data_IF_636131574712
#
_entry.id   IF_636131574712
#
_cell.length_a   1.000
_cell.length_b   1.000
_cell.length_c   1.000
_cell.angle_alpha   90.00
_cell.angle_beta   90.00
_cell.angle_gamma   90.00
#
_symmetry.space_group_name_H-M   'P 1'
#
loop_
_entity.id
_entity.type
_entity.pdbx_description
1 polymer ?
#
# COMPACT_ATOMS: atom_id res chain seq x y z
N UNK A 1 21.53 -29.72 -4.43
CA UNK A 1 22.01 -29.01 -5.64
C UNK A 1 22.13 -29.36 -6.62
N UNK A 2 21.66 -30.53 -6.67
CA UNK A 2 21.53 -31.64 -8.16
C UNK A 2 20.66 -31.58 -8.90
N UNK A 3 19.49 -30.64 -8.76
CA UNK A 3 18.32 -30.71 -9.92
C UNK A 3 18.97 -29.75 -11.27
N UNK A 4 19.64 -28.55 -10.92
CA UNK A 4 20.27 -27.80 -12.05
C UNK A 4 21.79 -26.92 -11.49
N UNK A 5 22.44 -27.91 -11.98
CA UNK A 5 23.77 -27.65 -11.88
C UNK A 5 24.43 -26.30 -12.60
N UNK A 6 23.97 -25.99 -13.65
CA UNK A 6 24.14 -24.78 -14.31
C UNK A 6 23.63 -23.51 -13.51
N UNK A 7 22.66 -23.70 -12.80
CA UNK A 7 21.99 -23.05 -11.80
C UNK A 7 22.76 -22.69 -10.92
N UNK A 8 23.06 -23.35 -9.88
CA UNK A 8 23.84 -23.71 -9.04
C UNK A 8 25.36 -23.11 -9.03
N UNK A 9 25.65 -22.65 -10.10
CA UNK A 9 27.27 -22.43 -10.54
C UNK A 9 28.15 -21.06 -9.40
N UNK A 10 28.97 -21.66 -8.45
CA UNK A 10 29.47 -20.52 -7.71
C UNK A 10 29.75 -18.67 -8.51
N UNK A 11 30.41 -19.36 -9.45
CA UNK A 11 30.52 -17.80 -9.96
C UNK A 11 29.01 -17.09 -10.14
N UNK A 12 27.65 -17.23 -9.62
CA UNK A 12 26.75 -16.53 -9.86
C UNK A 12 26.13 -16.39 -8.71
N UNK A 13 26.23 -16.82 -7.45
CA UNK A 13 25.90 -16.53 -5.97
C UNK A 13 27.19 -15.54 -5.34
N UNK A 14 28.22 -16.36 -5.30
CA UNK A 14 29.46 -16.28 -4.58
C UNK A 14 30.35 -15.12 -5.31
N UNK A 15 30.88 -14.53 -4.34
CA UNK A 15 32.68 -13.36 -4.69
C UNK A 15 33.53 -14.57 -5.50
N UNK A 16 34.04 -14.29 -6.29
CA UNK A 16 34.93 -14.13 -7.07
C UNK A 16 36.13 -15.21 -5.59
N UNK A 17 36.81 -16.24 -5.94
CA UNK A 17 37.56 -17.09 -5.30
C UNK A 17 37.13 -17.98 -4.16
N UNK A 18 35.39 -18.02 -3.66
CA UNK A 18 34.75 -17.98 -2.59
C UNK A 18 34.20 -19.43 -3.06
N UNK A 19 33.89 -20.69 -2.97
CA UNK A 19 33.40 -22.01 -2.81
C UNK A 19 31.96 -22.36 -2.20
N UNK A 20 31.36 -23.48 -2.88
CA UNK A 20 30.14 -23.47 -1.54
C UNK A 20 30.53 -24.23 -0.21
N UNK A 21 32.06 -24.50 -0.15
CA UNK A 21 32.60 -25.55 0.34
C UNK A 21 33.14 -24.73 1.86
N UNK A 22 33.57 -23.07 1.27
CA UNK A 22 33.68 -22.22 2.54
C UNK A 22 32.52 -21.51 3.33
N UNK A 23 31.51 -21.78 2.59
CA UNK A 23 30.56 -21.79 3.31
C UNK A 23 29.93 -23.05 4.50
N UNK A 24 30.52 -24.82 4.18
CA UNK A 24 30.48 -25.34 5.08
C UNK A 24 30.84 -25.14 6.28
N UNK A 25 32.06 -24.29 6.54
CA UNK A 25 33.03 -23.85 7.78
C UNK A 25 32.09 -23.62 8.80
N UNK A 26 31.13 -22.93 8.70
CA UNK A 26 30.07 -22.48 9.86
C UNK A 26 29.15 -23.56 10.29
N UNK A 27 29.24 -23.63 11.57
CA UNK A 27 28.12 -24.71 12.22
C UNK A 27 26.82 -24.79 11.56
N UNK A 28 26.22 -25.88 11.35
CA UNK A 28 24.84 -25.76 10.14
C UNK A 28 23.68 -24.79 11.28
N UNK A 29 24.03 -24.50 12.39
CA UNK A 29 22.92 -23.65 13.69
C UNK A 29 23.15 -22.52 13.06
N UNK A 30 24.47 -21.90 11.98
CA UNK A 30 24.63 -20.71 12.13
C UNK A 30 24.65 -20.29 11.01
N UNK A 31 24.89 -20.99 10.46
CA UNK A 31 24.65 -21.04 8.62
C UNK A 31 22.98 -21.29 8.17
N UNK A 32 23.03 -19.98 7.26
CA UNK A 32 21.36 -19.96 6.47
C UNK A 32 21.35 -20.93 5.64
N UNK A 33 20.04 -21.40 5.48
CA UNK A 33 20.20 -22.82 4.60
C UNK A 33 19.13 -22.36 3.94
N UNK A 34 18.66 -22.52 2.81
CA UNK A 34 17.30 -22.82 1.92
C UNK A 34 15.89 -23.18 2.59
N UNK A 35 16.19 -24.21 2.66
CA UNK A 35 15.32 -25.40 3.23
C UNK A 35 14.69 -24.52 4.37
N UNK A 36 15.21 -23.66 5.28
CA UNK A 36 14.86 -23.02 6.05
C UNK A 36 13.61 -21.59 5.94
N UNK A 37 13.92 -21.34 4.84
CA UNK A 37 12.46 -20.96 4.15
C UNK A 37 10.89 -21.47 3.77
N UNK A 38 10.80 -22.53 4.07
CA UNK A 38 10.20 -23.94 3.85
C UNK A 38 9.18 -23.11 5.29
N UNK A 39 10.16 -22.58 6.24
CA UNK A 39 9.40 -22.46 8.00
C UNK A 39 8.63 -21.45 7.48
N UNK A 40 8.48 -20.47 6.34
CA UNK A 40 7.81 -19.12 6.19
C UNK A 40 6.59 -19.45 5.49
N UNK A 41 6.73 -20.71 5.18
CA UNK A 41 4.74 -20.99 4.56
C UNK A 41 3.72 -21.54 6.45
N UNK A 42 4.16 -22.49 7.22
CA UNK A 42 3.55 -22.71 8.38
C UNK A 42 3.58 -21.44 9.13
N UNK A 43 4.14 -20.99 9.22
CA UNK A 43 4.30 -18.98 9.82
C UNK A 43 3.37 -18.62 9.21
N UNK A 44 3.17 -18.10 7.66
CA UNK A 44 2.27 -17.35 6.82
C UNK A 44 0.75 -17.90 7.54
N UNK A 45 0.32 -19.02 7.35
CA UNK A 45 -0.65 -19.95 7.61
C UNK A 45 -1.16 -19.49 9.31
N UNK A 46 -0.39 -19.72 9.88
CA UNK A 46 -0.30 -19.09 10.94
C UNK A 46 -0.79 -17.69 11.51
N UNK A 47 -0.16 -17.39 10.83
CA UNK A 47 -0.12 -15.69 10.90
C UNK A 47 -1.81 -15.50 10.35
N UNK A 48 -2.18 -16.13 9.29
CA UNK A 48 -3.78 -16.08 8.86
C UNK A 48 -4.85 -16.39 9.92
N UNK A 49 -4.16 -17.58 10.82
CA UNK A 49 -5.25 -17.62 11.63
C UNK A 49 -5.33 -17.13 12.55
N UNK A 50 -3.69 -16.33 13.12
CA UNK A 50 -3.96 -15.67 14.46
C UNK A 50 -4.47 -13.85 14.03
N UNK A 51 -4.56 -13.86 13.14
CA UNK A 51 -5.53 -12.71 12.11
C UNK A 51 -6.96 -12.74 12.63
N UNK A 52 -7.30 -13.68 11.91
CA UNK A 52 -8.64 -13.91 11.83
C UNK A 52 -8.90 -14.06 13.33
N UNK A 53 -8.23 -14.67 14.75
CA UNK A 53 -8.88 -15.01 15.83
C UNK A 53 -8.78 -13.07 16.41
N UNK A 54 -7.49 -12.79 15.86
CA UNK A 54 -7.22 -10.82 16.00
C UNK A 54 -8.88 -10.33 15.92
N UNK A 55 -9.12 -10.62 14.31
CA UNK A 55 -10.46 -10.00 13.85
C UNK A 55 -11.70 -10.16 14.44
N UNK A 56 -11.48 -11.65 15.11
CA UNK A 56 -12.88 -12.01 15.90
C UNK A 56 -12.96 -11.36 17.39
N UNK A 57 -11.89 -11.57 18.19
CA UNK A 57 -11.63 -11.27 19.58
C UNK A 57 -11.53 -10.23 20.19
N UNK A 58 -10.22 -9.24 19.16
CA UNK A 58 -9.38 -8.27 20.08
C UNK A 58 -9.88 -7.17 19.03
N UNK A 59 -10.07 -6.70 17.78
CA UNK A 59 -10.58 -5.91 16.60
C UNK A 59 -11.79 -5.22 17.44
N UNK A 60 -13.22 -6.11 17.96
CA UNK A 60 -14.42 -5.86 18.03
C UNK A 60 -14.40 -4.72 18.95
N UNK A 61 -13.61 -5.17 20.65
CA UNK A 61 -13.65 -4.57 22.06
C UNK A 61 -13.08 -3.06 21.35
N UNK A 62 -11.72 -3.03 20.92
CA UNK A 62 -10.65 -2.03 20.51
C UNK A 62 -11.84 -0.75 19.52
N UNK A 63 -12.75 -1.20 18.94
CA UNK A 63 -13.07 0.03 17.69
C UNK A 63 -14.07 0.30 18.15
N UNK A 64 -14.49 -0.82 19.51
CA UNK A 64 -15.90 0.65 20.48
C UNK A 64 -15.15 1.57 21.38
N UNK A 65 -14.16 0.66 21.99
CA UNK A 65 -13.59 1.97 22.83
C UNK A 65 -12.54 3.55 22.21
N UNK A 66 -12.48 2.66 20.93
CA UNK A 66 -11.95 4.11 19.59
C UNK A 66 -13.38 4.65 19.34
N UNK A 67 -14.65 4.76 19.41
CA UNK A 67 -15.61 5.04 18.94
C UNK A 67 -16.15 4.68 17.09
N UNK A 68 -15.80 3.49 17.04
CA UNK A 68 -15.86 2.96 15.33
C UNK A 68 -17.11 2.63 15.43
N UNK A 69 -18.03 3.33 14.66
CA UNK A 69 -19.55 3.28 14.59
C UNK A 69 -19.69 2.59 12.85
N UNK A 70 -20.50 1.29 12.57
CA UNK A 70 -20.54 1.15 11.47
C UNK A 70 -21.84 2.40 10.76
N UNK A 71 -21.49 3.20 9.68
CA UNK A 71 -22.52 3.64 8.87
C UNK A 71 -23.28 2.29 8.64
N UNK A 72 -25.01 2.78 8.88
CA UNK A 72 -26.18 1.68 8.21
C UNK A 72 -26.15 1.90 6.92
N UNK A 73 -25.69 0.98 5.77
CA UNK A 73 -25.63 1.63 4.88
C UNK A 73 -27.28 1.16 4.19
N UNK A 74 -28.28 1.76 3.87
CA UNK A 74 -29.08 1.74 2.68
C UNK A 74 -29.32 0.52 2.06
N UNK A 75 -29.79 -0.70 2.39
CA UNK A 75 -29.66 -1.61 1.51
C UNK A 75 -30.49 -1.27 0.31
N UNK A 76 -30.07 -1.83 -1.02
CA UNK A 76 -30.53 -2.16 -2.61
C UNK A 76 -31.88 -2.74 -2.40
N UNK A 77 -33.08 -2.09 -2.74
CA UNK A 77 -34.03 -2.93 -2.90
C UNK A 77 -34.35 -4.32 -3.76
N UNK A 78 -34.49 -5.13 -3.19
CA UNK A 78 -34.60 -6.74 -4.31
C UNK A 78 -34.70 -6.50 -5.21
N UNK A 79 -33.67 -6.56 -5.99
CA UNK A 79 -34.35 -6.77 -7.90
C UNK A 79 -33.32 -8.20 -8.37
N UNK A 80 -34.25 -8.90 -8.85
CA UNK A 80 -33.24 -10.12 -9.44
C UNK A 80 -32.47 -9.46 -10.80
N UNK A 81 -33.31 -9.24 -11.79
CA UNK A 81 -32.92 -8.52 -13.20
C UNK A 81 -31.68 -7.78 -12.52
N UNK A 82 -31.59 -6.53 -11.75
CA UNK A 82 -30.52 -5.79 -11.70
C UNK A 82 -29.18 -6.32 -11.00
N UNK A 83 -29.46 -7.46 -10.03
CA UNK A 83 -28.57 -8.16 -9.32
C UNK A 83 -27.92 -8.96 -10.48
N UNK A 84 -28.61 -9.62 -11.10
CA UNK A 84 -28.04 -10.50 -12.18
C UNK A 84 -27.07 -9.87 -13.38
N UNK A 85 -27.48 -8.59 -13.50
CA UNK A 85 -26.79 -7.52 -14.33
C UNK A 85 -25.44 -7.18 -13.90
N UNK A 86 -25.69 -6.92 -12.40
CA UNK A 86 -24.85 -6.18 -11.77
C UNK A 86 -23.57 -7.29 -11.43
N UNK A 87 -24.10 -8.44 -11.00
CA UNK A 87 -23.17 -9.91 -11.06
C UNK A 87 -22.35 -10.03 -12.16
N UNK A 88 -23.20 -10.45 -12.79
CA UNK A 88 -22.42 -11.13 -14.50
C UNK A 88 -22.05 -9.58 -15.43
N UNK A 89 -22.05 -8.70 -15.40
CA UNK A 89 -22.25 -7.86 -16.60
C UNK A 89 -21.40 -6.78 -16.40
N UNK A 90 -21.86 -5.71 -15.41
CA UNK A 90 -21.12 -4.15 -14.98
C UNK A 90 -21.91 -4.25 -13.75
N UNK A 91 -20.86 -3.31 -13.08
CA UNK A 91 -20.66 -2.61 -11.78
C UNK A 91 -21.38 -0.84 -11.82
N UNK A 92 -20.97 -0.47 -13.14
CA UNK A 92 -21.10 0.67 -13.42
C UNK A 92 -21.64 0.69 -15.38
N UNK A 93 -22.91 0.93 -15.06
CA UNK A 93 -23.83 0.44 -16.40
C UNK A 93 -23.27 1.73 -17.29
N UNK A 94 -23.12 1.41 -18.85
CA UNK A 94 -23.27 2.61 -19.53
C UNK A 94 -24.82 3.48 -19.95
N UNK A 95 -25.06 4.34 -20.46
CA UNK A 95 -26.39 5.33 -20.73
C UNK A 95 -26.91 4.15 -21.49
N UNK A 96 -26.34 3.33 -22.22
CA UNK A 96 -27.00 2.71 -23.15
C UNK A 96 -27.75 1.31 -22.60
N UNK A 97 -26.92 1.21 -21.55
CA UNK A 97 -27.21 -0.10 -20.38
C UNK A 97 -28.40 0.43 -19.73
N UNK A 98 -28.44 1.07 -19.29
CA UNK A 98 -29.75 1.74 -18.17
C UNK A 98 -30.45 1.94 -18.90
N UNK A 99 -30.41 2.40 -20.02
CA UNK A 99 -31.96 2.49 -21.17
C UNK A 99 -32.75 0.82 -21.10
N UNK A 100 -32.03 -0.14 -21.64
CA UNK A 100 -31.92 -1.11 -21.45
C UNK A 100 -32.94 -2.15 -20.46
N UNK A 101 -31.90 -1.49 -18.96
CA UNK A 101 -32.69 -2.01 -18.16
C UNK A 101 -33.98 -1.11 -17.08
N UNK A 102 -33.68 0.02 -17.86
CA UNK A 102 -35.35 0.50 -17.95
C UNK A 102 -36.54 -0.12 -17.95
N UNK A 103 -36.33 -0.34 -19.26
CA UNK A 103 -37.33 -1.31 -20.66
C UNK A 103 -37.58 -2.85 -19.45
N UNK A 104 -36.81 -3.46 -18.96
CA UNK A 104 -36.50 -5.20 -18.53
C UNK A 104 -37.07 -4.97 -17.30
N UNK A 105 -36.71 -3.95 -16.63
CA UNK A 105 -37.14 -3.88 -15.13
C UNK A 105 -38.31 -2.73 -14.54
N UNK A 106 -38.94 -1.79 -15.63
CA UNK A 106 -40.24 -1.06 -15.37
C UNK A 106 -39.68 0.14 -14.28
N UNK A 107 -38.65 0.36 -14.92
CA UNK A 107 -38.29 1.08 -13.42
C UNK A 107 -37.57 2.46 -13.86
N UNK A 108 -37.65 3.75 -13.72
CA UNK A 108 -37.30 5.14 -14.32
C UNK A 108 -35.69 4.90 -13.84
N UNK A 109 -34.50 5.68 -14.80
CA UNK A 109 -33.58 6.03 -15.03
C UNK A 109 -32.98 6.39 -13.35
N UNK A 110 -33.61 7.07 -12.98
CA UNK A 110 -33.31 7.78 -10.89
C UNK A 110 -33.33 6.51 -10.54
N UNK A 111 -34.42 5.62 -10.67
CA UNK A 111 -34.49 4.02 -9.67
C UNK A 111 -33.29 3.38 -9.81
N UNK A 112 -32.92 3.12 -10.96
CA UNK A 112 -31.88 2.09 -11.55
C UNK A 112 -30.63 2.65 -10.90
N UNK A 113 -30.10 3.54 -11.25
CA UNK A 113 -29.18 4.86 -11.00
C UNK A 113 -28.53 4.51 -9.49
N UNK A 114 -29.61 4.93 -8.62
CA UNK A 114 -29.90 4.54 -6.96
C UNK A 114 -29.55 3.05 -6.39
N UNK A 115 -30.45 2.33 -7.06
CA UNK A 115 -29.90 1.06 -6.55
C UNK A 115 -28.53 0.83 -7.26
N UNK A 116 -27.97 0.65 -8.19
CA UNK A 116 -26.65 0.61 -8.70
C UNK A 116 -25.43 1.10 -7.25
N UNK A 117 -26.02 2.70 -7.59
CA UNK A 117 -25.26 3.29 -6.21
C UNK A 117 -25.62 2.67 -4.90
N UNK A 118 -26.72 2.24 -4.03
CA UNK A 118 -26.69 1.69 -3.10
C UNK A 118 -26.17 0.00 -3.15
N UNK A 119 -26.30 -0.79 -4.45
CA UNK A 119 -25.83 -1.79 -4.41
C UNK A 119 -24.33 -2.08 -4.31
N UNK A 120 -23.43 -0.91 -4.91
CA UNK A 120 -21.88 -0.68 -4.95
C UNK A 120 -21.49 -0.29 -3.32
N UNK A 121 -22.52 0.60 -2.65
CA UNK A 121 -22.31 1.12 -1.29
C UNK A 121 -22.02 -0.07 -0.46
N UNK A 122 -23.12 -1.19 -0.63
CA UNK A 122 -23.35 -2.65 -0.16
C UNK A 122 -22.09 -3.53 -0.20
N UNK A 123 -21.32 -3.77 -1.09
CA UNK A 123 -20.28 -4.18 -1.60
C UNK A 123 -18.83 -3.30 -0.76
N UNK A 124 -18.90 -2.24 -0.15
CA UNK A 124 -17.89 -1.51 0.25
C UNK A 124 -17.23 -2.58 1.78
N UNK A 125 -16.20 -2.72 2.32
CA UNK A 125 -15.49 -3.12 3.56
C UNK A 125 -16.18 -1.64 4.74
N UNK A 126 -17.29 -2.69 5.66
CA UNK A 126 -17.49 -1.78 6.53
C UNK A 126 -16.29 -1.15 7.66
N UNK A 127 -16.22 -0.09 7.81
CA UNK A 127 -15.40 1.21 9.08
C UNK A 127 -14.89 0.11 10.01
N UNK A 128 -15.43 -0.73 10.53
CA UNK A 128 -14.95 -1.99 11.50
C UNK A 128 -14.08 -2.89 10.67
N UNK A 129 -14.18 -3.55 9.98
CA UNK A 129 -13.67 -4.16 8.55
C UNK A 129 -12.30 -3.62 8.70
N UNK A 130 -11.85 -2.55 8.34
CA UNK A 130 -11.01 -1.11 7.82
C UNK A 130 -10.35 -1.12 8.54
N UNK A 131 -10.47 -0.73 10.05
CA UNK A 131 -10.16 -0.80 11.53
C UNK A 131 -9.59 -1.96 11.76
N UNK A 132 -10.50 -3.20 12.07
CA UNK A 132 -9.66 -4.20 12.51
C UNK A 132 -8.42 -4.81 11.38
N UNK A 133 -8.13 -4.68 10.45
CA UNK A 133 -7.46 -5.00 9.74
C UNK A 133 -5.93 -3.76 9.77
N UNK A 134 -6.40 -2.29 9.84
CA UNK A 134 -5.04 -1.36 10.26
C UNK A 134 -4.56 -1.73 11.99
N UNK A 135 -5.71 -2.21 12.67
CA UNK A 135 -4.98 -2.75 14.18
C UNK A 135 -4.46 -3.95 14.05
N UNK A 136 -4.19 -4.79 13.23
CA UNK A 136 -3.56 -6.27 13.34
C UNK A 136 -1.93 -5.71 12.59
N UNK A 137 -2.40 -4.98 11.92
CA UNK A 137 -1.06 -4.48 10.87
C UNK A 137 0.12 -3.84 12.12
N UNK A 138 -0.91 -2.73 12.81
CA UNK A 138 -0.46 -2.19 13.83
C UNK A 138 0.76 -2.95 14.90
N UNK A 139 -0.26 -4.07 15.19
CA UNK A 139 0.47 -4.32 16.48
C UNK A 139 1.57 -5.15 16.17
N UNK A 140 1.48 -6.12 15.08
CA UNK A 140 2.86 -6.67 14.45
C UNK A 140 3.73 -5.88 13.77
N UNK A 141 3.64 -4.54 13.01
CA UNK A 141 4.57 -3.74 13.32
C UNK A 141 5.57 -3.30 14.41
N UNK A 142 4.65 -3.03 15.17
CA UNK A 142 5.22 -2.63 16.14
C UNK A 142 5.68 -3.84 17.20
N UNK A 143 5.11 -4.84 16.88
CA UNK A 143 6.12 -6.31 17.79
C UNK A 143 7.48 -6.24 17.02
N UNK A 144 7.18 -5.85 15.65
CA UNK A 144 8.59 -6.28 14.71
C UNK A 144 9.72 -5.36 14.78
N UNK A 145 9.03 -3.93 15.13
CA UNK A 145 9.61 -2.75 15.23
C UNK A 145 10.77 -3.36 16.62
N UNK A 146 10.29 -3.14 17.83
CA UNK A 146 10.48 -3.30 19.14
C UNK A 146 11.66 -4.89 19.16
N UNK A 147 11.19 -5.31 18.71
CA UNK A 147 11.78 -7.04 18.96
C UNK A 147 13.27 -6.58 17.44
N UNK A 148 13.32 -6.08 16.30
CA UNK A 148 14.24 -5.34 15.67
C UNK A 148 15.41 -5.10 16.26
N UNK A 149 14.89 -3.67 17.19
CA UNK A 149 15.48 -2.83 18.14
C UNK A 149 16.46 -3.17 19.02
N UNK A 150 15.72 -4.29 19.53
CA UNK A 150 16.11 -5.11 20.88
C UNK A 150 17.09 -6.41 20.17
N UNK A 151 16.77 -6.54 19.19
CA UNK A 151 18.14 -7.38 18.58
C UNK A 151 19.51 -6.96 18.09
N UNK A 152 19.04 -5.57 17.54
CA UNK A 152 20.39 -4.93 16.87
C UNK A 152 20.94 -4.04 17.26
N UNK A 153 20.19 -2.80 18.76
CA UNK A 153 20.96 -1.86 19.09
C UNK A 153 22.48 -2.45 19.59
N UNK A 154 22.50 -3.57 20.54
CA UNK A 154 23.72 -4.17 20.55
C UNK A 154 24.97 -4.31 19.66
N UNK A 155 24.58 -4.33 18.62
CA UNK A 155 25.41 -5.10 17.10
C UNK A 155 25.78 -3.57 16.52
N UNK A 156 27.51 -4.42 16.17
CA UNK A 156 28.15 -3.27 15.88
C UNK A 156 27.86 -2.49 14.05
N UNK A 157 27.25 -3.44 13.50
CA UNK A 157 26.61 -3.16 11.84
C UNK A 157 25.72 -2.36 12.14
N UNK A 158 24.79 -2.18 13.50
CA UNK A 158 23.49 -0.79 13.76
C UNK A 158 24.32 0.36 13.62
N UNK A 159 25.69 0.86 14.16
CA UNK A 159 26.21 1.54 13.86
C UNK A 159 27.48 2.07 12.86
N UNK A 160 27.86 1.47 12.40
CA UNK A 160 28.87 0.99 10.99
C UNK A 160 28.35 0.14 10.68
N UNK A 161 28.10 0.96 9.26
CA UNK A 161 27.66 0.14 8.48
C UNK A 161 28.54 -0.54 7.21
N UNK A 162 30.28 -0.55 7.53
CA UNK A 162 30.90 -1.44 7.17
C UNK A 162 30.91 -2.51 7.92
N UNK A 163 30.73 -3.01 8.95
CA UNK A 163 30.51 -4.14 9.95
C UNK A 163 29.81 -4.99 9.25
N UNK A 164 28.61 -4.86 8.16
CA UNK A 164 27.72 -5.25 7.46
C UNK A 164 28.54 -6.48 6.34
N UNK A 165 29.62 -5.97 5.92
CA UNK A 165 30.51 -6.73 4.89
C UNK A 165 31.69 -7.13 5.40
N UNK A 166 32.37 -7.25 6.74
CA UNK A 166 33.27 -7.81 7.26
C UNK A 166 33.18 -9.43 7.51
N UNK A 167 33.96 -10.27 7.07
CA UNK A 167 33.91 -11.87 6.45
C UNK A 167 33.07 -11.75 5.63
N UNK A 168 32.57 -11.28 4.98
CA UNK A 168 31.60 -11.88 4.11
C UNK A 168 32.28 -12.94 2.83
N UNK A 169 31.24 -13.78 2.76
CA UNK A 169 30.33 -14.29 3.00
C UNK A 169 29.91 -15.56 3.89
N UNK A 170 31.14 -15.62 4.80
CA UNK A 170 31.31 -16.19 6.02
C UNK A 170 30.71 -15.62 7.33
N UNK A 171 29.49 -15.46 7.30
CA UNK A 171 29.57 -14.80 8.59
C UNK A 171 28.67 -15.33 9.17
N UNK A 172 28.52 -15.68 10.46
CA UNK A 172 27.47 -16.69 11.39
C UNK A 172 26.23 -15.87 11.88
N UNK A 173 25.30 -16.40 11.58
CA UNK A 173 24.01 -15.75 11.96
C UNK A 173 23.23 -16.14 13.31
N UNK A 174 23.01 -15.17 14.03
CA UNK A 174 22.28 -15.16 15.13
C UNK A 174 21.01 -15.97 14.95
N UNK A 175 20.56 -16.67 16.54
CA UNK A 175 19.22 -16.88 16.35
C UNK A 175 18.36 -15.90 16.68
N UNK A 176 18.70 -14.62 17.16
CA UNK A 176 17.35 -13.88 17.27
C UNK A 176 17.25 -13.14 15.88
N UNK A 177 18.36 -12.86 14.91
CA UNK A 177 17.94 -12.72 13.66
C UNK A 177 17.58 -13.59 12.85
N UNK A 178 17.59 -15.04 12.97
CA UNK A 178 16.44 -15.92 12.44
C UNK A 178 15.67 -16.05 12.17
N UNK A 179 15.04 -16.16 13.48
CA UNK A 179 13.21 -15.68 14.23
C UNK A 179 13.09 -14.49 13.44
N UNK A 180 13.93 -13.38 13.56
CA UNK A 180 13.23 -11.88 13.27
C UNK A 180 12.91 -11.81 11.82
N UNK A 181 13.95 -12.79 10.71
CA UNK A 181 13.84 -12.82 9.66
C UNK A 181 13.10 -14.35 8.82
N UNK A 182 12.25 -15.05 10.32
CA UNK A 182 11.31 -16.00 10.10
C UNK A 182 9.92 -15.21 9.83
N UNK A 183 9.70 -15.02 10.83
CA UNK A 183 8.59 -14.00 11.34
C UNK A 183 8.05 -13.21 10.37
N UNK A 184 8.81 -12.24 9.87
CA UNK A 184 9.35 -10.99 8.80
C UNK A 184 7.96 -11.76 7.77
N UNK A 185 9.27 -12.56 6.75
CA UNK A 185 8.93 -13.52 5.88
C UNK A 185 7.41 -14.01 6.04
N UNK A 186 7.28 -14.81 6.55
CA UNK A 186 5.76 -15.56 7.45
C UNK A 186 4.83 -14.48 7.36
N UNK A 187 5.28 -13.43 7.75
CA UNK A 187 3.76 -11.85 7.85
C UNK A 187 3.91 -11.58 6.54
N UNK A 188 4.67 -11.17 5.97
CA UNK A 188 4.56 -10.80 4.50
C UNK A 188 3.93 -12.18 3.78
N UNK A 189 4.32 -12.91 3.59
CA UNK A 189 3.61 -14.05 3.08
C UNK A 189 2.19 -14.17 3.30
N UNK A 190 1.83 -14.35 4.45
CA UNK A 190 0.43 -14.32 5.08
C UNK A 190 -0.42 -13.38 3.98
N UNK A 191 0.41 -11.98 4.27
CA UNK A 191 0.06 -10.78 3.48
C UNK A 191 -0.77 -10.95 2.17
N UNK A 192 0.43 -11.64 1.60
CA UNK A 192 0.31 -12.05 -0.09
C UNK A 192 -1.12 -13.10 -0.31
N UNK A 193 -0.86 -13.51 0.23
CA UNK A 193 -1.99 -14.78 0.47
C UNK A 193 -3.25 -14.48 0.48
N UNK A 194 -3.49 -12.86 1.77
CA UNK A 194 -4.77 -12.66 1.81
C UNK A 194 -5.35 -11.49 0.67
N UNK A 195 -4.29 -10.92 -0.10
CA UNK A 195 -4.06 -9.85 -0.98
C UNK A 195 -5.09 -10.22 -1.82
N UNK A 196 -6.02 -10.88 -2.86
CA UNK A 196 -6.98 -11.09 -2.99
C UNK A 196 -8.39 -10.72 -2.32
N UNK A 197 -8.10 -10.72 -0.96
CA UNK A 197 -9.61 -10.91 -0.21
C UNK A 197 -9.69 -9.84 0.20
N UNK A 198 -8.23 -9.72 1.02
CA UNK A 198 -8.14 -7.60 1.49
C UNK A 198 -8.64 -6.53 0.73
N UNK A 199 -8.91 -5.62 1.19
CA UNK A 199 -9.58 -4.42 0.56
C UNK A 199 -8.92 -3.78 -0.77
N UNK A 200 -9.09 -4.00 -1.85
CA UNK A 200 -8.03 -3.51 -3.20
C UNK A 200 -8.21 -2.32 -3.24
N UNK A 201 -7.28 -1.47 -2.62
CA UNK A 201 -6.80 0.01 -3.41
C UNK A 201 -6.69 0.63 -4.34
N UNK A 202 -6.76 1.68 -4.88
CA UNK A 202 -6.02 2.28 -5.97
C UNK A 202 -4.68 1.94 -6.69
N UNK A 203 -3.66 1.49 -5.60
CA UNK A 203 -2.37 1.66 -5.46
C UNK A 203 -2.13 0.33 -5.88
N UNK A 204 -3.13 -0.79 -6.19
CA UNK A 204 -3.17 -2.01 -5.69
C UNK A 204 -1.81 -3.13 -6.33
N UNK A 205 -1.80 -2.24 -7.96
CA UNK A 205 -0.45 -3.06 -8.33
C UNK A 205 1.02 -3.11 -8.18
N UNK A 206 1.31 -1.32 -7.28
CA UNK A 206 2.51 -1.01 -7.10
C UNK A 206 2.23 -1.97 -5.38
N UNK A 207 1.43 -2.47 -4.62
CA UNK A 207 1.51 -2.84 -3.81
C UNK A 207 1.77 -3.82 -3.50
N UNK A 208 1.50 -4.89 -5.30
CA UNK A 208 1.46 -6.27 -4.88
C UNK A 208 2.76 -6.03 -5.44
N UNK A 209 3.80 -5.86 -6.47
CA UNK A 209 4.89 -5.36 -7.19
C UNK A 209 5.66 -5.58 -5.95
N UNK A 210 5.35 -4.66 -4.49
CA UNK A 210 6.25 -4.26 -3.29
C UNK A 210 6.57 -5.53 -2.63
N UNK A 211 5.13 -6.46 -2.72
CA UNK A 211 5.00 -7.53 -1.71
C UNK A 211 6.11 -8.39 -2.44
N UNK A 212 5.85 -9.03 -3.76
CA UNK A 212 7.10 -9.55 -4.39
C UNK A 212 8.25 -9.04 -4.43
N UNK A 213 8.69 -7.86 -4.49
CA UNK A 213 10.30 -7.36 -4.27
C UNK A 213 10.45 -7.89 -3.12
N UNK A 214 9.74 -7.31 -2.18
CA UNK A 214 10.21 -8.00 -0.60
C UNK A 214 10.38 -8.79 0.04
N UNK A 215 9.64 -10.26 -0.36
CA UNK A 215 9.57 -11.25 -0.75
C UNK A 215 11.07 -11.90 -0.99
N UNK A 216 10.94 -11.40 -2.20
CA UNK A 216 12.33 -12.00 -2.50
C UNK A 216 13.74 -11.27 -1.94
N UNK A 217 13.63 -9.87 -1.65
CA UNK A 217 14.59 -9.46 -1.08
C UNK A 217 14.72 -10.33 0.33
N UNK A 218 13.78 -10.62 1.37
CA UNK A 218 14.07 -11.31 2.50
C UNK A 218 14.27 -12.58 1.89
N UNK A 219 14.05 -13.49 0.84
CA UNK A 219 14.47 -14.67 0.72
C UNK A 219 15.72 -15.00 -0.04
N UNK A 220 15.74 -14.35 -0.58
CA UNK A 220 17.55 -14.29 -1.47
C UNK A 220 18.58 -13.17 -0.32
N UNK A 221 18.36 -12.89 0.55
CA UNK A 221 19.33 -11.89 1.39
C UNK A 221 19.54 -12.97 2.62
N UNK A 222 18.78 -13.79 2.80
CA UNK A 222 18.68 -15.07 3.53
C UNK A 222 19.60 -16.33 2.97
N UNK A 223 19.38 -16.87 2.20
CA UNK A 223 20.12 -17.57 1.37
C UNK A 223 21.13 -17.11 0.56
N UNK A 224 21.88 -15.85 0.76
CA UNK A 224 23.01 -15.09 -0.13
C UNK A 224 23.99 -14.65 1.58
N UNK A 225 23.35 -14.96 3.02
CA UNK A 225 24.25 -14.20 3.93
C UNK A 225 23.90 -12.66 4.34
N UNK A 226 23.23 -12.15 3.73
CA UNK A 226 23.33 -10.66 3.80
C UNK A 226 22.20 -10.45 4.57
N UNK A 227 22.20 -11.11 6.11
CA UNK A 227 21.78 -10.89 6.82
C UNK A 227 21.67 -9.52 8.20
N UNK A 228 22.89 -9.35 8.33
CA UNK A 228 23.64 -7.65 8.89
C UNK A 228 22.45 -6.47 7.89
N UNK A 229 22.79 -6.51 6.67
CA UNK A 229 22.40 -5.50 6.09
C UNK A 229 20.60 -5.45 5.36
N UNK A 230 20.10 -7.49 5.71
CA UNK A 230 18.68 -7.06 5.84
C UNK A 230 17.56 -7.01 6.92
N UNK A 231 18.42 -7.23 8.02
CA UNK A 231 18.00 -7.04 9.26
C UNK A 231 17.89 -4.91 9.23
N UNK A 232 18.77 -4.78 9.01
CA UNK A 232 18.92 -3.15 8.91
C UNK A 232 17.86 -2.27 8.03
N UNK A 233 17.59 -3.33 6.71
CA UNK A 233 16.62 -2.87 5.81
C UNK A 233 14.94 -3.01 6.65
N UNK A 234 14.72 -4.05 7.21
CA UNK A 234 13.28 -4.65 7.94
C UNK A 234 13.21 -3.47 8.96
N UNK A 235 14.05 -3.20 10.02
CA UNK A 235 13.94 -2.47 10.66
C UNK A 235 13.63 -1.13 10.62
N UNK A 236 14.64 -0.60 9.40
CA UNK A 236 14.31 0.74 9.13
C UNK A 236 12.64 0.93 8.41
N UNK A 237 12.14 -0.07 7.67
CA UNK A 237 10.74 -0.09 7.11
C UNK A 237 9.59 -0.25 8.45
N UNK A 238 10.00 -1.26 9.11
CA UNK A 238 8.83 -1.30 10.28
C UNK A 238 8.28 -0.14 10.89
N UNK A 239 9.55 1.00 10.82
CA UNK A 239 9.28 2.74 11.95
C UNK A 239 8.42 2.91 11.30
N UNK A 240 8.20 3.42 10.07
CA UNK A 240 6.98 4.34 9.46
C UNK A 240 5.59 3.35 9.55
N UNK A 241 5.69 2.03 9.22
CA UNK A 241 4.32 1.92 9.17
C UNK A 241 3.79 1.58 10.22
N UNK A 242 4.44 1.15 11.70
CA UNK A 242 3.63 1.85 12.52
C UNK A 242 2.60 2.97 12.89
N UNK A 243 3.17 4.19 12.72
CA UNK A 243 2.39 5.51 12.29
C UNK A 243 1.21 5.66 11.48
N UNK A 244 1.47 5.07 10.15
CA UNK A 244 0.97 4.56 9.00
C UNK A 244 -0.34 4.08 9.89
N UNK A 245 -0.41 2.85 10.12
CA UNK A 245 -1.50 2.32 10.92
C UNK A 245 -2.16 2.65 11.72
N UNK A 246 -1.31 3.51 12.55
CA UNK A 246 -2.27 3.88 13.94
C UNK A 246 -2.71 5.02 13.34
N UNK A 247 -2.38 6.20 12.62
CA UNK A 247 -2.93 7.02 11.94
C UNK A 247 -4.17 6.63 10.93
N UNK A 248 -4.30 5.28 10.73
CA UNK A 248 -5.59 4.65 9.85
C UNK A 248 -6.46 4.41 11.09
N UNK A 249 -6.18 3.69 12.13
CA UNK A 249 -6.97 3.35 13.24
C UNK A 249 -7.71 4.43 13.63
N UNK A 250 -7.34 5.79 14.16
CA UNK A 250 -7.46 6.42 14.43
C UNK A 250 -8.46 7.81 13.59
N UNK A 251 -8.29 7.82 12.29
CA UNK A 251 -9.40 7.95 11.32
C UNK A 251 -10.52 7.51 10.89
N UNK A 252 -10.45 5.98 11.47
CA UNK A 252 -11.71 5.57 11.61
C UNK A 252 -12.29 5.41 12.91
N UNK A 253 -11.88 6.04 13.75
CA UNK A 253 -12.55 6.27 15.48
C UNK A 253 -13.31 7.50 15.26
N UNK A 254 -14.48 7.78 15.83
CA UNK A 254 -15.23 9.28 15.90
C UNK A 254 -14.41 9.78 17.00
N UNK A 255 -14.26 11.37 16.32
CA UNK A 255 -13.86 12.54 17.53
C UNK A 255 -12.31 12.49 17.81
N UNK A 256 -11.71 12.08 16.88
CA UNK A 256 -10.22 11.85 17.44
C UNK A 256 -9.59 12.53 16.00
N UNK A 257 -9.86 13.09 14.74
CA UNK A 257 -9.34 13.72 13.99
C UNK A 257 -7.81 14.63 14.41
N UNK A 258 -7.75 15.51 15.25
CA UNK A 258 -6.69 16.14 15.69
C UNK A 258 -4.86 14.89 15.98
N UNK A 259 -5.97 13.99 16.51
CA UNK A 259 -4.75 12.89 16.33
C UNK A 259 -4.35 11.94 15.67
N UNK A 260 -5.17 11.84 14.63
CA UNK A 260 -5.32 11.55 13.15
C UNK A 260 -4.46 12.11 12.55
N UNK A 261 -4.43 13.43 12.49
CA UNK A 261 -3.92 14.81 11.67
C UNK A 261 -2.61 14.61 12.14
N UNK A 262 -2.85 14.64 13.58
CA UNK A 262 -0.93 14.70 13.98
C UNK A 262 -0.41 13.59 13.61
N UNK A 263 -0.54 12.54 13.68
CA UNK A 263 -0.14 11.43 13.73
C UNK A 263 0.40 11.07 11.97
N UNK A 264 -0.40 11.71 11.22
CA UNK A 264 -0.50 11.78 9.40
C UNK A 264 1.05 12.59 9.59
N UNK A 265 1.04 13.64 10.07
CA UNK A 265 1.95 14.37 10.02
C UNK A 265 3.63 13.89 9.97
N UNK A 266 3.60 13.05 11.45
CA UNK A 266 4.74 12.48 12.23
C UNK A 266 5.00 11.07 11.17
N UNK A 267 4.24 10.41 10.77
CA UNK A 267 3.74 9.51 9.51
C UNK A 267 5.08 9.81 8.35
N UNK A 268 4.03 11.25 7.72
CA UNK A 268 5.09 11.71 6.70
C UNK A 268 6.30 12.21 6.39
N UNK A 269 7.08 12.97 7.94
CA UNK A 269 8.20 13.29 8.30
C UNK A 269 8.86 12.12 8.26
N UNK A 270 8.85 11.08 9.06
CA UNK A 270 9.36 9.49 9.54
C UNK A 270 9.52 8.62 7.87
N UNK A 271 8.51 9.02 7.18
CA UNK A 271 8.48 8.35 6.08
C UNK A 271 9.63 8.92 5.03
N UNK A 272 9.43 10.40 4.94
CA UNK A 272 10.65 10.86 4.06
C UNK A 272 11.72 10.65 4.42
N UNK A 273 12.24 10.62 5.64
CA UNK A 273 13.34 10.95 6.34
C UNK A 273 14.22 9.24 5.96
N UNK A 274 13.07 8.33 6.82
CA UNK A 274 13.35 6.78 6.53
C UNK A 274 13.68 6.29 5.21
N UNK A 275 12.61 6.55 4.62
CA UNK A 275 12.85 6.30 2.57
C UNK A 275 13.26 6.76 1.29
N UNK A 276 13.55 8.09 1.52
CA UNK A 276 14.42 8.97 1.28
C UNK A 276 15.55 9.71 1.60
N UNK A 277 16.01 9.28 2.69
CA UNK A 277 17.37 9.83 2.93
C UNK A 277 18.12 8.91 3.34
N UNK A 278 17.42 7.96 4.79
CA UNK A 278 18.32 7.03 5.09
C UNK A 278 18.31 5.61 4.49
N UNK A 279 17.43 5.80 3.85
CA UNK A 279 17.53 4.27 2.82
C UNK A 279 18.11 4.39 1.74
N UNK A 280 18.64 5.13 0.72
CA UNK A 280 19.49 5.53 -0.37
C UNK A 280 20.65 6.21 0.63
N UNK A 281 20.84 7.16 1.53
CA UNK A 281 22.01 7.22 1.96
C UNK A 281 23.04 6.38 2.26
N UNK A 282 22.28 5.26 3.12
CA UNK A 282 22.45 4.76 4.22
C UNK A 282 22.75 3.16 3.48
N UNK A 283 21.26 2.61 3.14
CA UNK A 283 21.23 1.02 3.11
C UNK A 283 21.83 0.88 1.46
N UNK A 284 21.43 1.81 0.65
CA UNK A 284 21.85 1.33 -0.36
C UNK A 284 23.14 2.09 -1.15
N UNK A 285 23.65 3.30 -0.52
CA UNK A 285 25.08 3.32 -0.37
C UNK A 285 26.19 2.22 0.16
N UNK A 286 25.60 1.52 0.83
CA UNK A 286 26.17 0.77 1.98
C UNK A 286 26.44 -0.89 0.78
N UNK A 287 25.21 -1.22 0.20
CA UNK A 287 24.97 -2.37 -1.09
C UNK A 287 25.53 -1.89 -2.29
N UNK A 288 25.96 -1.12 -2.75
CA UNK A 288 26.53 -0.52 -3.80
C UNK A 288 27.99 -0.43 -4.15
N UNK A 289 28.56 0.61 -2.55
CA UNK A 289 29.56 1.17 -2.52
C UNK A 289 30.41 0.32 -1.47
N UNK A 290 30.06 0.51 -0.22
CA UNK A 290 30.70 -0.58 0.47
C UNK A 290 31.05 -1.72 0.42
N UNK A 291 29.97 -2.38 -0.47
CA UNK A 291 30.36 -4.26 -0.54
C UNK A 291 31.50 -4.10 -1.47
N UNK A 292 31.91 -3.04 -1.98
CA UNK A 292 32.76 -3.34 -3.53
C UNK A 292 34.12 -3.18 -2.74
N UNK A 293 34.68 -2.54 -1.63
CA UNK A 293 36.05 -2.83 -0.43
C UNK A 293 35.78 -3.80 -0.19
N UNK A 294 34.89 -4.90 0.21
CA UNK A 294 34.83 -6.37 0.76
C UNK A 294 34.90 -7.47 -0.50
N UNK A 295 34.10 -7.64 -1.79
CA UNK A 295 34.25 -8.18 -2.52
C UNK A 295 34.05 -7.82 -4.00
N UNK A 296 34.51 -8.54 -4.98
CA UNK A 296 34.32 -7.95 -6.73
C UNK A 296 33.06 -8.45 -6.94
N UNK A 297 32.31 -7.38 -7.34
CA UNK A 297 30.73 -7.59 -7.92
C UNK A 297 30.59 -8.94 -8.76
N UNK A 298 29.59 -9.50 -8.24
CA UNK A 298 29.13 -10.99 -9.08
C UNK A 298 26.96 -10.41 -9.59
N UNK A 299 26.76 -11.58 -10.30
CA UNK A 299 25.71 -11.24 -10.80
C UNK A 299 24.94 -11.23 -9.93
N UNK A 300 24.77 -12.44 -8.33
CA UNK A 300 23.88 -11.84 -7.10
C UNK A 300 23.91 -10.75 -6.88
N UNK A 301 24.96 -10.14 -6.75
CA UNK A 301 24.94 -8.54 -6.05
C UNK A 301 24.28 -7.67 -7.16
N UNK A 302 24.14 -7.60 -8.15
CA UNK A 302 23.91 -6.81 -9.05
C UNK A 302 22.08 -7.46 -8.75
N UNK A 303 21.55 -8.57 -8.82
CA UNK A 303 20.42 -8.82 -8.74
C UNK A 303 19.88 -8.23 -7.25
N UNK A 304 20.12 -8.47 -6.11
CA UNK A 304 19.95 -8.12 -5.14
C UNK A 304 19.69 -6.03 -5.13
N UNK A 305 20.82 -5.76 -5.57
CA UNK A 305 21.20 -4.33 -5.93
C UNK A 305 20.10 -4.28 -6.86
N UNK A 306 18.90 -4.30 -7.65
CA UNK A 306 18.51 -3.96 -8.88
C UNK A 306 17.24 -4.56 -8.08
N UNK A 307 16.73 -5.28 -7.00
CA UNK A 307 15.65 -5.38 -6.22
C UNK A 307 15.57 -4.29 -5.33
N UNK A 308 16.37 -3.58 -4.59
CA UNK A 308 16.61 -2.49 -3.91
C UNK A 308 16.21 -1.22 -4.25
N UNK A 309 16.85 -0.83 -5.64
CA UNK A 309 15.90 0.01 -6.86
C UNK A 309 14.62 0.15 -6.56
N UNK A 310 14.55 -1.10 -7.18
CA UNK A 310 12.67 -1.36 -7.31
C UNK A 310 11.74 -1.14 -6.46
N UNK A 311 12.17 -1.26 -5.06
CA UNK A 311 11.99 -0.48 -3.51
C UNK A 311 11.88 0.70 -3.77
N UNK A 312 12.87 1.14 -3.93
CA UNK A 312 13.60 2.65 -3.98
C UNK A 312 12.23 3.87 -4.74
N UNK A 313 12.03 3.33 -6.00
CA UNK A 313 11.39 3.84 -6.96
C UNK A 313 10.38 3.77 -6.39
N UNK A 314 9.44 2.86 -6.15
CA UNK A 314 7.98 2.60 -5.39
C UNK A 314 8.05 3.83 -3.82
N UNK A 315 9.36 3.97 -3.20
CA UNK A 315 8.81 4.56 -2.25
C UNK A 315 8.83 6.10 -2.82
N UNK A 316 9.50 6.56 -3.85
CA UNK A 316 9.29 7.60 -4.71
C UNK A 316 8.27 8.06 -4.99
N UNK A 317 7.72 6.62 -5.52
CA UNK A 317 6.04 6.78 -5.48
C UNK A 317 4.74 7.33 -4.61
N UNK A 318 5.02 6.83 -3.71
CA UNK A 318 4.47 6.73 -2.02
C UNK A 318 4.76 8.48 -1.98
N UNK A 319 6.15 8.82 -1.31
CA UNK A 319 6.32 9.87 -1.34
C UNK A 319 6.00 11.02 -2.17
N UNK A 320 5.86 11.03 -3.58
CA UNK A 320 4.85 11.95 -4.08
C UNK A 320 3.30 11.63 -3.92
N UNK A 321 2.96 10.69 -3.41
CA UNK A 321 1.50 10.80 -3.13
C UNK A 321 1.04 11.71 -1.14
N UNK A 322 2.32 11.44 -0.90
CA UNK A 322 2.04 11.61 0.94
C UNK A 322 2.00 12.96 1.26
N UNK A 323 2.88 13.67 0.04
CA UNK A 323 3.22 15.07 -0.14
C UNK A 323 2.43 15.54 -0.64
N UNK A 324 1.00 15.32 -1.58
CA UNK A 324 0.63 15.83 -2.46
C UNK A 324 -0.63 15.91 -1.45
N UNK A 325 -1.33 14.95 -0.51
CA UNK A 325 -1.84 14.79 0.69
C UNK A 325 -1.44 16.28 2.03
N UNK A 326 -0.16 16.16 1.99
CA UNK A 326 0.32 17.25 2.67
C UNK A 326 -0.14 18.54 2.40
N UNK A 327 0.08 18.86 1.09
CA UNK A 327 0.06 19.34 0.56
C UNK A 327 -1.64 20.43 0.08
N UNK A 328 -2.31 19.45 0.07
CA UNK A 328 -3.59 19.73 0.10
C UNK A 328 -4.48 19.99 1.82
N UNK A 329 -3.66 19.31 2.90
CA UNK A 329 -3.47 19.45 4.32
C UNK A 329 -3.36 21.14 4.45
N UNK A 330 -2.08 21.37 4.12
CA UNK A 330 -1.86 22.68 4.34
C UNK A 330 -2.15 24.22 3.69
N UNK A 331 -3.31 23.51 2.87
CA UNK A 331 -4.13 24.40 1.80
C UNK A 331 -5.46 24.83 2.58
N UNK A 332 -5.73 24.01 3.72
CA UNK A 332 -6.90 23.87 4.06
C UNK A 332 -8.18 23.13 3.39
N UNK A 333 -7.83 22.42 2.27
CA UNK A 333 -8.60 21.66 1.31
C UNK A 333 -8.62 20.53 2.17
N UNK A 334 -9.14 19.85 3.29
CA UNK A 334 -9.41 18.79 4.21
C UNK A 334 -10.27 17.84 3.39
N UNK A 335 -9.98 17.52 1.59
CA UNK A 335 -10.96 16.74 1.28
C UNK A 335 -10.31 15.85 0.70
N UNK A 336 -10.18 14.75 1.72
CA UNK A 336 -10.43 13.29 1.81
C UNK A 336 -8.65 12.89 1.12
N UNK A 337 -8.61 11.04 2.26
CA UNK A 337 -7.40 10.47 1.54
C UNK A 337 -7.09 10.17 -0.09
N UNK A 338 -6.10 10.71 -0.81
CA UNK A 338 -6.42 10.33 -2.29
C UNK A 338 -6.46 8.84 -2.48
N UNK A 339 -5.76 7.85 -1.73
CA UNK A 339 -5.64 6.46 -1.60
C UNK A 339 -6.77 5.55 -0.86
N UNK A 340 -7.60 6.56 -0.84
CA UNK A 340 -9.18 5.87 -0.22
C UNK A 340 -10.25 5.69 -1.50
N UNK A 341 -10.78 4.57 -1.65
CA UNK A 341 -11.70 4.57 -3.26
C UNK A 341 -12.61 6.18 -3.24
N UNK A 342 -12.80 6.38 -4.57
CA UNK A 342 -13.21 8.04 -5.21
C UNK A 342 -14.36 8.42 -4.68
N UNK A 343 -15.42 7.02 -4.07
CA UNK A 343 -17.06 6.89 -3.75
C UNK A 343 -17.22 6.99 -2.65
N UNK A 344 -16.25 6.67 -1.67
CA UNK A 344 -16.15 7.21 -0.07
C UNK A 344 -15.98 8.63 -0.22
N UNK A 345 -15.27 9.27 -1.20
CA UNK A 345 -15.14 10.49 -1.25
C UNK A 345 -16.21 11.16 -0.87
N UNK A 346 -18.02 11.06 -1.57
CA UNK A 346 -19.42 11.91 -1.44
C UNK A 346 -19.99 11.89 -0.57
N UNK A 347 -20.03 10.62 0.13
CA UNK A 347 -20.73 10.42 1.35
C UNK A 347 -20.37 11.48 2.59
N UNK A 348 -19.07 11.65 3.02
CA UNK A 348 -18.59 12.12 4.01
C UNK A 348 -18.73 14.09 4.01
N UNK A 349 -19.22 13.83 2.52
CA UNK A 349 -19.48 15.55 1.98
C UNK A 349 -21.23 15.80 2.39
N UNK A 350 -21.73 14.74 1.94
CA UNK A 350 -23.16 14.36 2.21
C UNK A 350 -23.65 14.52 3.44
N UNK A 351 -22.50 13.92 4.26
CA UNK A 351 -23.21 13.94 5.41
C UNK A 351 -22.67 14.58 6.59
N UNK A 352 -21.62 15.46 6.48
CA UNK A 352 -21.51 17.27 6.84
C UNK A 352 -22.98 17.82 6.43
N UNK A 353 -23.65 17.96 5.02
CA UNK A 353 -24.56 18.79 4.51
C UNK A 353 -25.56 18.17 5.26
N UNK A 354 -26.14 17.13 5.55
CA UNK A 354 -27.24 16.07 6.43
C UNK A 354 -27.32 16.75 7.70
N UNK A 355 -26.58 17.63 8.68
CA UNK A 355 -27.00 17.94 9.79
C UNK A 355 -27.03 19.13 10.29
N UNK A 356 -27.68 20.01 9.22
CA UNK A 356 -28.10 21.19 9.21
C UNK A 356 -29.47 21.30 8.67
N UNK A 357 -30.46 20.57 7.94
CA UNK A 357 -31.67 20.53 8.07
C UNK A 357 -32.95 19.80 8.74
N UNK A 358 -32.96 20.43 9.32
CA UNK A 358 -34.49 19.89 9.95
C UNK A 358 -35.42 20.89 11.10
N UNK A 359 -35.87 21.88 9.81
CA UNK A 359 -37.04 22.08 10.23
C UNK A 359 -37.95 22.88 8.73
N UNK A 360 -39.04 22.17 8.22
CA UNK A 360 -40.00 22.13 7.23
C UNK A 360 -40.47 21.87 6.04
N UNK A 361 -41.58 21.48 5.09
CA UNK A 361 -41.68 21.04 4.44
C UNK A 361 -42.42 21.92 3.44
N UNK A 362 -41.66 21.85 2.16
CA UNK A 362 -42.02 22.94 1.39
C UNK A 362 -41.12 22.32 -0.25
N UNK A 363 -41.75 21.48 -0.96
CA UNK A 363 -41.12 21.03 -2.28
C UNK A 363 -41.02 21.67 -3.35
N UNK A 364 -40.12 22.05 -4.06
CA UNK A 364 -39.96 22.62 -5.70
C UNK A 364 -38.93 23.70 -6.22
N UNK A 365 -38.24 24.51 -5.00
CA UNK A 365 -37.62 25.83 -5.38
C UNK A 365 -36.07 25.62 -5.01
N UNK A 366 -36.02 24.39 -5.00
CA UNK A 366 -34.34 24.26 -4.92
C UNK A 366 -33.24 23.66 -5.43
N UNK A 367 -33.96 22.81 -6.71
CA UNK A 367 -33.31 22.32 -7.88
C UNK A 367 -33.28 23.03 -9.14
N UNK A 368 -33.47 24.43 -8.92
CA UNK A 368 -33.37 25.49 -10.52
C UNK A 368 -31.92 25.65 -9.49
N UNK A 369 -31.90 26.18 -8.27
CA UNK A 369 -30.74 27.00 -8.43
C UNK A 369 -29.43 25.98 -8.01
N UNK A 370 -29.73 24.38 -7.70
CA UNK A 370 -28.18 23.79 -7.72
C UNK A 370 -27.98 23.51 -9.55
N UNK A 371 -29.03 23.84 -10.33
CA UNK A 371 -28.87 23.37 -11.70
C UNK A 371 -28.08 24.44 -12.33
N UNK A 372 -28.30 25.40 -12.11
CA UNK A 372 -27.80 26.91 -12.53
C UNK A 372 -26.38 26.81 -11.95
N UNK A 373 -25.79 26.95 -11.00
CA UNK A 373 -24.77 26.41 -10.25
C UNK A 373 -24.06 25.73 -10.94
N UNK A 374 -23.88 24.29 -11.34
CA UNK A 374 -23.33 23.75 -11.96
C UNK A 374 -23.30 24.04 -13.65
N UNK A 375 -24.27 24.96 -14.07
CA UNK A 375 -23.95 25.36 -15.31
C UNK A 375 -22.99 26.30 -15.22
N UNK A 376 -23.32 27.60 -14.07
CA UNK A 376 -22.30 28.39 -14.32
C UNK A 376 -20.80 27.85 -14.01
N UNK A 377 -20.63 26.59 -13.43
CA UNK A 377 -18.91 25.93 -13.44
C UNK A 377 -18.71 25.53 -14.38
N UNK A 378 -19.84 24.98 -15.32
CA UNK A 378 -19.24 24.36 -16.45
C UNK A 378 -19.00 25.44 -17.58
N UNK A 379 -19.97 26.76 -17.30
CA UNK A 379 -19.73 27.75 -18.44
C UNK A 379 -18.68 28.35 -18.18
N UNK A 380 -17.84 28.65 -16.82
CA UNK A 380 -16.83 29.56 -16.25
C UNK A 380 -15.49 28.19 -16.64
N UNK A 381 -15.53 26.95 -16.63
CA UNK A 381 -14.58 25.78 -17.13
C UNK A 381 -14.56 25.89 -18.57
N UNK A 382 -15.23 26.44 -19.29
CA UNK A 382 -15.49 26.34 -21.31
C UNK A 382 -14.26 27.41 -21.56
N UNK A 383 -14.61 28.17 -20.57
CA UNK A 383 -13.98 29.98 -20.87
C UNK A 383 -12.37 30.17 -20.03
N UNK A 384 -11.92 29.11 -19.58
CA UNK A 384 -10.47 28.57 -19.14
C UNK A 384 -9.75 28.64 -20.87
N UNK A 385 -8.85 29.78 -20.70
CA UNK A 385 -7.92 30.10 -22.04
C UNK A 385 -7.37 28.90 -22.92
N UNK A 386 -7.37 27.90 -22.49
CA UNK A 386 -6.67 26.92 -23.32
C UNK A 386 -7.49 26.24 -24.55
N UNK A 387 -8.58 26.20 -24.77
CA UNK A 387 -9.48 25.76 -25.73
C UNK A 387 -9.62 26.75 -27.06
N UNK A 388 -9.63 28.17 -26.64
CA UNK A 388 -9.56 29.28 -28.00
C UNK A 388 -8.06 29.02 -28.42
N UNK A 389 -7.06 28.67 -27.47
CA UNK A 389 -5.56 28.86 -28.23
C UNK A 389 -5.26 27.27 -29.32
N UNK A 390 -6.13 26.25 -28.99
CA UNK A 390 -5.95 25.16 -29.87
C UNK A 390 -6.98 25.52 -31.56
N UNK A 391 -7.92 26.28 -30.80
CA UNK A 391 -8.88 26.75 -32.44
C UNK A 391 -8.18 27.88 -33.36
N UNK A 392 -7.07 28.66 -32.25
CA UNK A 392 -6.34 29.72 -32.83
C UNK A 392 -5.13 29.10 -33.79
N UNK A 393 -4.79 27.78 -33.22
CA UNK A 393 -3.79 27.43 -33.75
C UNK A 393 -3.74 26.33 -35.17
N UNK A 394 -5.10 25.34 -34.78
CA UNK A 394 -5.94 24.86 -36.03
C UNK A 394 -6.36 25.54 -37.53
N UNK A 395 -6.46 27.31 -36.97
CA UNK A 395 -7.14 27.69 -38.03
C UNK A 395 -5.77 28.25 -38.70
N UNK A 396 -4.47 28.22 -38.17
CA UNK A 396 -3.27 28.86 -38.86
C UNK A 396 -2.78 27.88 -39.37
N UNK A 397 -2.92 26.21 -39.16
CA UNK A 397 -1.82 25.22 -39.80
C UNK A 397 -3.05 24.77 -41.06
N UNK A 398 -4.58 25.29 -40.81
CA UNK A 398 -4.98 24.68 -42.15
C UNK A 398 -5.05 25.87 -43.20
N UNK A 399 -5.42 26.89 -42.82
CA UNK A 399 -4.54 28.44 -43.82
C UNK A 399 -2.82 28.03 -44.57
N UNK A 400 -2.44 27.72 -43.92
CA UNK A 400 -0.32 27.42 -44.71
C UNK A 400 -1.15 26.03 -45.63
N UNK A 401 -1.68 24.74 -44.84
CA UNK A 401 -1.69 23.47 -46.15
C UNK A 401 -2.50 24.93 -47.56
N UNK A 402 -3.40 25.15 -47.35
CA UNK A 402 -4.20 26.33 -48.29
C UNK A 402 -3.52 27.23 -48.86
N UNK A 403 -2.47 27.20 -49.12
CA UNK A 403 -1.09 28.19 -49.54
C UNK A 403 -0.16 27.61 -50.43
N UNK A 404 -0.07 26.38 -49.90
CA UNK A 404 0.69 25.33 -50.67
C UNK A 404 0.55 24.34 -51.68
N UNK A 405 -0.49 24.56 -52.20
CA UNK A 405 -1.29 23.74 -53.06
C UNK A 405 -1.81 25.40 -54.31
#
# INVERSE_FOLDING_TARGET
MDLLPDLWREDYWLPPGVTWGDMEQLVDTERPQPHDLLMALPLALGFVALRYAFERFLAPPMGRCLGVKNTVHVTAAPSLQLESFYTQRSKQPTQSEIIHLMLACGKTQRQIETWFRRRRNQDRPSRTKKFAEAAWRFFFYLAAFVAGLACLVDRPWFWDHRECWRRYPVQPMERAHFWYYMLELGFYGSLLLRISVDIKRKDFKEQVIHHLATIFLLSFSYCANYIRIGTLVMLLHDSSDILLESAKMFNYGTGWRKTCDSLFVVFAVVFLVTRLVIFPSKIIRTTLLLSMEAFEPFPGYYFFNILLMVLQVLHIFWACLILRMVCKFLKGKLEKDERSDEESGVEEEEEEKGGEENTDPGGDCYWGRSKDTLNSKISMLTNSCVLNNLNHHRSSVAKRIRKAQ
#
